data_IF_625029190251
#
_entry.id   IF_625029190251
#
_cell.length_a   1.000
_cell.length_b   1.000
_cell.length_c   1.000
_cell.angle_alpha   90.00
_cell.angle_beta   90.00
_cell.angle_gamma   90.00
#
_symmetry.space_group_name_H-M   'P 1'
#
loop_
_entity.id
_entity.type
_entity.pdbx_description
1 polymer ?
#
# COMPACT_ATOMS: atom_id res chain seq x y z
N UNK A 1 -3.18 10.29 -7.98
CA UNK A 1 -2.50 10.31 -6.48
C UNK A 1 -3.73 10.79 -5.59
N UNK A 2 -4.42 9.61 -4.98
CA UNK A 2 -5.25 9.80 -3.99
C UNK A 2 -5.39 8.11 -3.40
N UNK A 3 -5.52 6.58 -4.08
CA UNK A 3 -5.95 6.01 -3.72
C UNK A 3 -4.53 5.30 -3.04
N UNK A 4 -3.53 5.73 -3.34
CA UNK A 4 -2.09 5.36 -3.05
C UNK A 4 -2.34 5.63 -1.31
N UNK A 5 -2.01 6.90 -1.60
CA UNK A 5 -1.93 7.68 0.06
C UNK A 5 -3.38 7.48 1.12
N UNK A 6 -4.07 6.60 0.06
CA UNK A 6 -5.48 6.75 1.30
C UNK A 6 -4.79 5.15 1.73
N UNK A 7 -4.55 4.12 0.80
CA UNK A 7 -4.11 3.07 1.33
C UNK A 7 -2.88 2.79 2.55
N UNK A 8 -1.88 3.82 2.06
CA UNK A 8 -0.96 3.82 3.19
C UNK A 8 -1.51 4.09 4.51
N UNK A 9 -2.02 5.85 4.36
CA UNK A 9 -2.56 5.94 5.38
C UNK A 9 -3.29 4.77 6.25
N UNK A 10 -4.45 4.44 5.72
CA UNK A 10 -5.08 3.62 6.46
C UNK A 10 -4.48 2.43 7.05
N UNK A 11 -3.45 1.74 5.90
CA UNK A 11 -2.86 0.78 6.79
C UNK A 11 -2.09 1.03 7.71
N UNK A 12 -1.45 2.27 8.33
CA UNK A 12 -1.41 2.80 9.54
C UNK A 12 -2.25 2.98 10.15
N UNK A 13 -3.55 3.20 10.06
CA UNK A 13 -4.40 3.84 11.38
C UNK A 13 -5.19 2.18 11.29
N UNK A 14 -5.81 1.65 10.52
CA UNK A 14 -6.35 -0.01 11.19
C UNK A 14 -5.53 -0.50 11.73
N UNK A 15 -4.28 -0.48 11.44
CA UNK A 15 -3.44 -1.83 11.88
C UNK A 15 -3.84 -1.86 13.43
N UNK A 16 -3.97 -0.28 14.25
CA UNK A 16 -4.31 -0.56 15.47
C UNK A 16 -5.41 -1.24 15.98
N UNK A 17 -6.59 -1.51 15.36
CA UNK A 17 -7.79 -1.72 15.36
C UNK A 17 -8.59 -2.60 14.68
N UNK A 18 -7.86 -2.70 13.38
CA UNK A 18 -9.34 -4.01 12.42
C UNK A 18 -7.76 -5.30 12.03
N UNK A 19 -8.63 -6.59 12.62
CA UNK A 19 -7.60 -7.27 12.34
C UNK A 19 -7.46 -7.61 10.85
N UNK A 20 -8.58 -7.27 10.07
CA UNK A 20 -8.14 -7.93 8.78
C UNK A 20 -7.93 -6.70 7.45
N UNK A 21 -7.35 -5.58 8.43
CA UNK A 21 -6.49 -4.37 7.58
C UNK A 21 -5.28 -4.43 6.61
N UNK A 22 -5.08 -5.43 6.43
CA UNK A 22 -4.70 -6.28 5.43
C UNK A 22 -4.96 -6.27 4.01
N UNK A 23 -6.05 -7.12 4.08
CA UNK A 23 -6.94 -7.05 3.17
C UNK A 23 -7.42 -6.10 2.55
N UNK A 24 -7.99 -4.98 3.72
CA UNK A 24 -8.43 -3.66 2.77
C UNK A 24 -7.59 -2.78 2.29
N UNK A 25 -5.96 -3.01 2.64
CA UNK A 25 -4.87 -2.62 2.19
C UNK A 25 -4.84 -2.60 1.32
N UNK A 26 -4.86 -3.96 0.71
CA UNK A 26 -4.35 -4.82 -0.61
C UNK A 26 -5.72 -4.85 -1.65
N UNK A 27 -7.01 -4.76 -1.38
CA UNK A 27 -7.88 -4.39 -1.96
C UNK A 27 -8.01 -3.05 -2.73
N UNK A 28 -7.16 -1.97 -1.81
CA UNK A 28 -7.60 -0.89 -2.58
C UNK A 28 -5.61 -1.01 -3.40
N UNK A 29 -5.12 -1.12 -2.89
CA UNK A 29 -3.60 -0.78 -3.68
C UNK A 29 -3.32 -1.56 -4.36
N UNK A 30 -3.72 -2.86 -4.51
CA UNK A 30 -3.40 -4.02 -5.45
C UNK A 30 -4.62 -4.37 -6.18
N UNK A 31 -5.60 -4.37 -5.80
CA UNK A 31 -6.57 -4.46 -7.14
C UNK A 31 -7.44 -3.41 -7.56
N UNK A 32 -7.50 -2.49 -6.77
CA UNK A 32 -7.90 -1.25 -7.57
C UNK A 32 -6.92 -0.12 -8.00
N UNK A 33 -6.12 -0.08 -7.48
CA UNK A 33 -5.15 1.23 -7.82
C UNK A 33 -3.88 1.02 -9.03
N UNK A 34 -3.54 -0.82 -9.24
CA UNK A 34 -2.74 -0.97 -10.26
C UNK A 34 -3.35 -1.42 -11.16
N UNK A 35 -4.53 -1.59 -12.01
CA UNK A 35 -5.09 -1.69 -12.75
C UNK A 35 -5.72 -0.29 -13.46
N UNK A 36 -6.06 0.61 -12.25
CA UNK A 36 -6.34 2.17 -12.38
C UNK A 36 -4.73 2.63 -13.01
N UNK A 37 -3.36 2.61 -12.41
CA UNK A 37 -2.41 2.98 -12.83
C UNK A 37 -1.61 2.66 -14.21
N UNK A 38 -2.67 1.03 -14.53
CA UNK A 38 -1.74 0.81 -15.68
C UNK A 38 -2.98 1.23 -16.77
N UNK A 39 -3.80 1.57 -16.53
CA UNK A 39 -5.13 1.73 -17.48
C UNK A 39 -4.70 3.58 -17.75
N UNK A 40 -4.39 4.40 -17.06
CA UNK A 40 -4.41 5.45 -16.85
C UNK A 40 -2.67 5.97 -17.46
N UNK A 41 -1.92 4.82 -17.63
CA UNK A 41 -0.46 5.17 -18.58
C UNK A 41 -1.27 5.00 -19.80
N UNK A 42 -1.78 3.50 -19.69
CA UNK A 42 -2.11 3.34 -21.72
C UNK A 42 -2.81 4.85 -22.18
N UNK A 43 -3.89 4.74 -21.41
CA UNK A 43 -4.54 6.40 -21.86
C UNK A 43 -3.26 7.62 -22.31
N UNK A 44 -2.58 7.80 -21.18
CA UNK A 44 -1.57 8.66 -21.39
C UNK A 44 -0.48 8.58 -22.58
N UNK A 45 -0.12 7.13 -22.79
CA UNK A 45 0.51 6.82 -23.79
C UNK A 45 -0.02 7.06 -25.19
N UNK A 46 -1.36 6.56 -25.10
CA UNK A 46 -2.02 6.51 -26.58
C UNK A 46 -2.52 7.80 -26.89
N UNK A 47 -3.15 8.58 -26.20
CA UNK A 47 -3.41 10.08 -26.46
C UNK A 47 -1.79 11.02 -27.05
N UNK A 48 -0.61 10.91 -26.34
CA UNK A 48 0.34 10.96 -27.25
C UNK A 48 0.83 10.57 -28.53
N UNK A 49 0.44 9.54 -28.82
CA UNK A 49 0.69 8.65 -29.74
C UNK A 49 -0.23 8.83 -30.53
N UNK A 50 -1.34 9.29 -30.55
CA UNK A 50 -2.30 9.57 -31.59
C UNK A 50 -2.18 10.92 -32.51
N UNK A 51 -1.27 11.47 -32.30
CA UNK A 51 -0.80 12.94 -32.74
C UNK A 51 -0.13 13.07 -33.91
N UNK A 52 0.15 12.16 -34.97
CA UNK A 52 0.49 12.00 -35.99
C UNK A 52 -0.93 12.08 -37.34
N UNK A 53 -0.82 13.63 -37.96
CA UNK A 53 -1.51 13.71 -39.07
C UNK A 53 -2.20 12.70 -39.98
N UNK A 54 -1.16 11.96 -40.42
CA UNK A 54 -1.29 10.88 -41.57
C UNK A 54 -1.56 9.21 -40.89
N UNK A 55 -1.95 9.18 -39.13
CA UNK A 55 -3.06 8.06 -39.16
C UNK A 55 -4.33 8.35 -39.01
N UNK A 56 -5.04 7.80 -40.67
CA UNK A 56 -6.26 7.77 -40.66
C UNK A 56 -7.35 6.93 -39.43
N UNK A 57 -8.30 7.58 -39.89
CA UNK A 57 -9.98 7.39 -38.98
C UNK A 57 -9.30 5.75 -38.15
N UNK A 58 -8.85 5.23 -37.41
CA UNK A 58 -8.89 3.47 -37.11
C UNK A 58 -8.16 3.24 -36.20
N UNK A 59 -7.63 3.86 -35.21
CA UNK A 59 -6.47 3.29 -34.38
C UNK A 59 -7.33 3.44 -32.31
N UNK A 60 -8.73 3.48 -32.32
CA UNK A 60 -9.16 2.97 -31.15
C UNK A 60 -8.28 1.96 -30.22
N UNK A 61 -8.18 2.29 -29.35
CA UNK A 61 -7.19 1.42 -28.34
C UNK A 61 -7.01 -0.18 -27.83
N UNK A 62 -8.32 -1.00 -28.69
CA UNK A 62 -8.76 -1.70 -28.25
C UNK A 62 -8.77 -3.04 -28.82
N UNK A 63 -8.28 -3.08 -30.35
CA UNK A 63 -8.27 -3.89 -31.08
C UNK A 63 -7.49 -4.37 -32.60
N UNK A 64 -6.58 -4.01 -32.80
CA UNK A 64 -5.24 -4.33 -33.91
C UNK A 64 -3.54 -4.77 -33.40
N UNK A 65 -3.30 -5.58 -33.53
CA UNK A 65 -2.07 -5.96 -32.69
C UNK A 65 -0.79 -5.65 -33.32
N UNK A 66 -0.58 -4.15 -33.26
CA UNK A 66 0.09 -3.48 -33.56
C UNK A 66 0.42 -2.55 -31.89
N UNK A 67 1.41 -2.93 -31.45
CA UNK A 67 2.26 -2.75 -29.90
C UNK A 67 2.82 -1.18 -30.13
N UNK A 68 1.70 -0.55 -30.05
CA UNK A 68 1.78 1.32 -29.49
C UNK A 68 2.68 1.26 -28.42
N UNK A 69 3.04 0.28 -27.58
CA UNK A 69 3.84 0.15 -26.13
C UNK A 69 5.06 -0.14 -26.53
N UNK A 70 5.23 -0.76 -27.71
CA UNK A 70 6.85 -0.76 -28.04
C UNK A 70 7.76 0.19 -29.82
N UNK A 71 6.79 0.47 -30.37
CA UNK A 71 6.88 1.39 -31.14
C UNK A 71 7.43 2.92 -30.99
N UNK A 72 6.11 3.38 -29.39
CA UNK A 72 6.60 4.46 -28.99
C UNK A 72 8.02 4.53 -28.40
N UNK A 73 8.24 3.64 -27.40
CA UNK A 73 9.84 3.51 -26.99
C UNK A 73 11.08 3.58 -27.44
N UNK A 74 11.26 3.71 -28.99
CA UNK A 74 11.93 3.91 -29.68
C UNK A 74 12.27 5.34 -30.82
N UNK A 75 11.15 6.22 -30.59
CA UNK A 75 11.31 7.77 -30.93
C UNK A 75 11.82 8.49 -29.97
N UNK A 76 12.54 9.67 -30.32
CA UNK A 76 13.68 9.96 -29.28
C UNK A 76 13.05 11.33 -28.62
N UNK A 77 12.32 12.12 -29.14
CA UNK A 77 11.59 13.41 -28.64
C UNK A 77 10.61 12.90 -27.35
N UNK A 78 9.76 11.72 -27.76
CA UNK A 78 8.73 11.62 -26.83
C UNK A 78 8.57 11.28 -25.34
N UNK A 79 10.08 10.49 -24.98
CA UNK A 79 10.44 10.41 -23.44
C UNK A 79 11.97 11.07 -22.28
N UNK A 80 11.49 12.24 -23.08
CA UNK A 80 12.79 13.33 -22.81
C UNK A 80 12.05 14.16 -21.40
N UNK A 81 10.79 14.53 -21.32
CA UNK A 81 10.15 15.09 -20.16
C UNK A 81 10.52 13.63 -19.15
N UNK A 82 10.37 14.96 -18.16
CA UNK A 82 10.47 14.21 -16.47
C UNK A 82 9.16 13.31 -16.38
N UNK A 83 7.95 14.13 -16.51
CA UNK A 83 6.62 13.10 -16.18
C UNK A 83 6.46 12.30 -17.35
N UNK A 84 7.18 11.69 -18.10
CA UNK A 84 6.78 10.21 -18.93
C UNK A 84 7.33 9.71 -18.27
N UNK A 85 9.01 9.96 -17.88
CA UNK A 85 9.81 8.71 -17.24
C UNK A 85 9.58 8.51 -15.61
N UNK A 86 9.31 9.64 -15.28
CA UNK A 86 8.56 9.50 -14.02
C UNK A 86 6.82 8.59 -13.99
N UNK A 87 6.09 8.98 -14.58
CA UNK A 87 5.01 8.00 -14.97
C UNK A 87 5.95 6.41 -15.28
N UNK A 88 6.77 6.21 -16.22
CA UNK A 88 7.06 4.84 -16.44
C UNK A 88 7.47 4.18 -15.18
N UNK A 89 8.36 4.75 -14.76
CA UNK A 89 9.02 4.05 -12.86
C UNK A 89 8.01 3.92 -12.19
N UNK A 90 6.87 4.94 -12.04
CA UNK A 90 5.79 4.52 -11.35
C UNK A 90 5.27 3.65 -11.51
N UNK A 91 4.81 3.17 -12.88
CA UNK A 91 4.28 2.26 -13.09
C UNK A 91 5.22 1.13 -12.92
N UNK A 92 6.44 0.65 -13.14
CA UNK A 92 6.76 -0.47 -12.53
C UNK A 92 7.27 -0.47 -11.13
N UNK A 93 7.53 0.63 -10.61
CA UNK A 93 7.74 0.40 -9.01
C UNK A 93 6.31 0.33 -8.37
N UNK A 94 5.64 0.50 -9.15
CA UNK A 94 4.18 0.53 -8.38
C UNK A 94 3.54 -1.15 -8.47
N UNK A 95 3.45 -2.01 -9.58
CA UNK A 95 3.10 -3.17 -9.46
C UNK A 95 4.48 -4.24 -8.71
N UNK A 96 5.65 -3.54 -8.92
CA UNK A 96 6.81 -4.45 -8.01
C UNK A 96 6.68 -4.41 -6.83
N UNK A 97 6.11 -3.38 -6.48
CA UNK A 97 5.71 -2.84 -4.87
C UNK A 97 4.60 -3.44 -4.40
N UNK A 98 3.22 -3.34 -5.12
CA UNK A 98 2.22 -4.37 -4.82
C UNK A 98 2.27 -5.74 -5.06
N UNK A 99 2.99 -6.83 -5.96
CA UNK A 99 3.30 -7.91 -5.70
C UNK A 99 4.24 -8.26 -4.75
N UNK A 100 5.58 -7.41 -4.40
CA UNK A 100 6.37 -7.75 -3.42
C UNK A 100 5.57 -7.26 -1.89
N UNK A 101 4.38 -6.55 -1.76
CA UNK A 101 3.53 -6.50 -0.61
C UNK A 101 2.35 -7.49 -0.68
N UNK A 102 2.34 -7.90 -1.88
CA UNK A 102 1.38 -9.51 -1.76
C UNK A 102 2.04 -10.41 -1.29
N UNK A 103 3.56 -10.62 -1.94
CA UNK A 103 4.44 -11.57 -1.42
C UNK A 103 4.57 -11.62 0.44
N UNK A 104 4.85 -11.00 0.83
CA UNK A 104 5.21 -10.91 2.43
C UNK A 104 4.05 -10.83 2.93
N UNK A 105 2.76 -10.76 2.79
CA UNK A 105 1.54 -10.82 3.70
C UNK A 105 0.61 -11.68 3.33
N UNK A 106 1.42 -12.24 2.24
CA UNK A 106 0.51 -13.68 1.77
C UNK A 106 1.36 -14.90 2.68
N UNK A 107 2.26 -15.04 3.22
CA UNK A 107 2.62 -15.72 3.98
C UNK A 107 2.94 -15.57 5.05
N UNK A 108 2.13 -16.83 5.71
CA UNK A 108 2.45 -18.47 5.13
C UNK A 108 3.65 -19.09 5.01
N UNK A 109 4.65 -18.36 4.16
CA UNK A 109 6.04 -18.88 3.75
C UNK A 109 6.80 -18.93 5.20
N UNK A 110 6.68 -19.44 5.85
CA UNK A 110 7.77 -20.00 7.06
C UNK A 110 9.32 -20.28 6.09
N UNK A 111 9.79 -19.43 5.51
CA UNK A 111 10.62 -18.95 4.98
C UNK A 111 11.79 -18.57 6.31
N UNK A 112 12.35 -19.26 6.59
CA UNK A 112 13.29 -19.54 7.84
C UNK A 112 13.85 -18.20 8.16
N UNK A 113 13.26 -17.12 8.19
CA UNK A 113 13.80 -15.88 8.75
C UNK A 113 12.97 -15.64 9.76
N UNK A 114 12.88 -16.83 10.87
CA UNK A 114 12.30 -16.28 11.77
C UNK A 114 13.61 -15.43 12.41
N UNK A 115 13.20 -14.22 13.19
CA UNK A 115 14.07 -13.55 13.37
C UNK A 115 13.37 -12.11 13.56
N UNK A 116 12.87 -11.40 14.55
CA UNK A 116 12.54 -10.41 14.69
C UNK A 116 12.94 -8.77 13.60
N UNK A 117 14.02 -9.08 12.39
CA UNK A 117 14.84 -8.22 11.57
C UNK A 117 14.76 -8.70 10.16
N UNK A 118 14.14 -8.96 9.74
CA UNK A 118 13.84 -9.69 8.06
C UNK A 118 13.74 -8.00 7.08
N UNK A 119 14.98 -7.63 7.07
CA UNK A 119 14.90 -6.05 6.24
C UNK A 119 14.01 -6.18 5.53
N UNK A 120 13.38 -7.16 3.90
CA UNK A 120 12.24 -7.45 3.59
C UNK A 120 11.15 -6.08 4.57
N UNK A 121 10.85 -6.52 5.42
CA UNK A 121 9.45 -5.98 5.87
C UNK A 121 9.38 -4.61 6.65
N UNK A 122 10.67 -4.21 6.20
CA UNK A 122 10.92 -2.65 6.47
C UNK A 122 11.26 -2.17 5.72
N UNK A 123 11.56 -2.80 4.47
CA UNK A 123 11.61 -2.41 2.77
C UNK A 123 10.56 -1.85 2.43
N UNK A 124 9.36 -2.80 2.20
CA UNK A 124 7.88 -2.82 2.07
C UNK A 124 7.74 -1.26 2.36
N UNK A 125 7.34 -1.07 3.29
CA UNK A 125 6.75 0.65 3.44
C UNK A 125 7.29 1.69 3.08
N UNK A 126 9.37 1.87 3.45
CA UNK A 126 9.97 2.51 3.29
C UNK A 126 10.02 3.19 1.68
N UNK A 127 9.80 1.81 0.52
CA UNK A 127 9.98 1.85 -0.64
C UNK A 127 8.14 2.44 -0.97
N UNK A 128 7.72 2.38 -0.40
CA UNK A 128 6.40 2.39 -0.61
C UNK A 128 5.88 4.18 -0.93
N UNK A 129 6.47 4.73 0.73
CA UNK A 129 6.85 6.45 0.98
C UNK A 129 7.85 6.74 -0.45
N UNK A 130 8.62 6.36 -0.70
CA UNK A 130 9.72 6.83 -1.91
C UNK A 130 8.60 6.81 -3.08
N UNK A 131 7.80 5.87 -3.59
CA UNK A 131 6.68 5.81 -4.82
C UNK A 131 5.65 6.95 -4.57
N UNK A 132 5.14 6.92 -3.31
CA UNK A 132 4.29 8.41 -2.97
C UNK A 132 4.81 9.59 -3.21
N UNK A 133 6.44 9.66 -2.84
CA UNK A 133 6.74 10.76 -3.30
C UNK A 133 6.86 11.15 -4.49
N UNK A 134 7.07 10.31 -5.26
CA UNK A 134 7.80 10.20 -6.54
C UNK A 134 6.21 10.66 -7.05
N UNK A 135 5.43 9.85 -6.73
CA UNK A 135 3.55 10.30 -7.46
C UNK A 135 3.26 11.66 -7.38
N UNK A 136 3.83 11.90 -5.89
CA UNK A 136 3.40 13.61 -6.22
C UNK A 136 4.24 14.49 -7.32
N UNK A 137 5.40 14.34 -7.02
CA UNK A 137 6.63 14.90 -8.11
C UNK A 137 5.79 14.69 -9.82
N UNK A 138 5.44 13.74 -10.05
CA UNK A 138 5.37 13.44 -10.92
C UNK A 138 3.63 14.03 -11.36
N UNK A 139 2.92 14.71 -10.76
CA UNK A 139 1.72 14.75 -10.76
C UNK A 139 2.48 16.66 -11.01
N UNK A 140 3.19 17.24 -9.98
CA UNK A 140 3.53 18.33 -9.94
C UNK A 140 4.00 18.47 -11.92
N UNK A 141 4.81 17.73 -12.58
CA UNK A 141 5.77 17.67 -13.37
C UNK A 141 4.42 17.92 -14.16
N UNK A 142 3.99 16.97 -14.76
CA UNK A 142 2.51 16.85 -15.34
C UNK A 142 1.68 18.63 -15.10
N UNK A 143 1.60 19.35 -14.05
CA UNK A 143 0.69 20.61 -13.90
C UNK A 143 1.60 21.76 -14.96
N UNK A 144 2.87 21.22 -14.33
CA UNK A 144 3.80 22.29 -15.64
C UNK A 144 3.64 21.98 -16.78
N UNK A 145 3.42 20.85 -17.61
CA UNK A 145 3.41 20.54 -18.85
C UNK A 145 1.79 20.97 -19.10
N UNK A 146 0.47 20.79 -18.63
CA UNK A 146 -0.52 21.35 -18.86
C UNK A 146 -0.77 22.94 -18.80
N UNK A 147 0.08 23.44 -17.92
CA UNK A 147 0.56 24.80 -17.99
C UNK A 147 0.99 25.69 -19.26
N UNK A 148 1.53 25.06 -20.33
CA UNK A 148 2.33 25.37 -21.42
C UNK A 148 1.09 25.58 -22.50
N UNK A 149 1.14 26.76 -23.65
CA UNK A 149 1.66 27.78 -23.22
C UNK A 149 1.51 28.61 -22.37
N UNK A 150 0.39 28.75 -22.16
CA UNK A 150 0.07 29.70 -20.46
C UNK A 150 -0.38 29.04 -19.59
N UNK A 151 0.57 29.84 -18.10
CA UNK A 151 0.52 29.22 -17.18
C UNK A 151 -0.79 28.53 -16.12
N UNK A 152 -0.87 27.88 -16.01
CA UNK A 152 -2.27 27.64 -14.73
C UNK A 152 -2.51 28.43 -14.09
N UNK A 153 -3.63 28.62 -13.38
CA UNK A 153 -3.97 29.27 -12.40
C UNK A 153 -3.67 29.29 -11.18
N UNK A 154 -3.12 30.28 -10.47
CA UNK A 154 -2.32 29.71 -8.95
C UNK A 154 -2.78 29.51 -8.34
N UNK A 155 -4.34 29.54 -7.93
CA UNK A 155 -5.24 28.21 -7.43
C UNK A 155 -5.06 27.28 -8.03
N UNK A 156 -4.67 26.82 -8.55
CA UNK A 156 -4.23 25.04 -9.14
C UNK A 156 -3.20 24.55 -8.25
N UNK A 157 -1.92 25.03 -8.43
CA UNK A 157 -0.74 25.28 -7.81
C UNK A 157 -1.27 25.17 -6.24
N UNK A 158 -1.52 26.28 -5.46
CA UNK A 158 -1.91 26.21 -4.17
C UNK A 158 -3.18 25.09 -3.63
N UNK A 159 -3.81 24.61 -4.45
CA UNK A 159 -4.60 23.19 -4.61
C UNK A 159 -3.88 21.80 -4.47
N UNK A 160 -2.97 22.33 -5.39
CA UNK A 160 -1.61 20.53 -5.48
C UNK A 160 -1.10 21.03 -3.93
N UNK A 161 -0.82 22.05 -3.26
CA UNK A 161 0.44 22.22 -2.60
C UNK A 161 -0.63 21.45 -1.35
N UNK A 162 -1.81 22.24 -0.76
CA UNK A 162 -3.10 21.92 0.12
C UNK A 162 -3.11 20.12 0.05
N UNK A 163 -3.18 19.63 -0.82
CA UNK A 163 -3.59 18.01 -1.49
C UNK A 163 -2.37 17.57 -1.03
N UNK A 164 -1.04 17.97 -0.87
CA UNK A 164 0.12 17.05 -0.92
C UNK A 164 0.28 17.09 1.20
N UNK A 165 0.24 18.54 1.57
CA UNK A 165 0.11 18.97 2.94
C UNK A 165 -0.94 18.23 3.70
N UNK A 166 -2.18 17.95 3.14
CA UNK A 166 -2.86 17.33 3.45
C UNK A 166 -2.72 15.65 3.89
N UNK A 167 -2.18 14.94 2.89
CA UNK A 167 -1.72 13.62 3.10
C UNK A 167 -0.59 13.45 3.70
N UNK A 168 0.36 14.34 3.81
CA UNK A 168 1.64 14.35 4.77
C UNK A 168 1.38 14.39 6.43
N UNK A 169 0.43 15.79 6.28
CA UNK A 169 0.13 15.55 7.85
C UNK A 169 -0.89 14.64 8.34
N UNK A 170 -1.95 13.87 7.33
CA UNK A 170 -2.83 12.35 7.71
C UNK A 170 -1.62 11.31 7.90
N UNK A 171 -0.69 11.52 7.35
CA UNK A 171 0.26 10.32 7.67
C UNK A 171 1.14 10.66 8.95
N UNK A 172 1.62 11.82 9.37
CA UNK A 172 2.55 12.10 10.27
C UNK A 172 2.30 11.60 11.64
N UNK A 173 0.40 12.12 11.78
CA UNK A 173 -0.49 12.42 12.43
C UNK A 173 -0.18 10.23 13.42
N UNK A 174 -0.66 9.82 12.48
CA UNK A 174 -0.59 8.36 12.60
C UNK A 174 0.82 7.54 13.43
N UNK A 175 1.91 8.86 13.42
CA UNK A 175 2.79 8.37 14.82
C UNK A 175 2.02 8.45 15.90
N UNK A 176 1.28 8.93 15.99
CA UNK A 176 0.81 9.49 17.34
C UNK A 176 0.17 8.31 18.36
N UNK A 177 0.54 6.82 16.96
CA UNK A 177 -0.29 5.78 18.01
C UNK A 177 0.73 4.82 17.79
N UNK A 178 1.96 5.50 17.38
CA UNK A 178 3.32 4.17 17.48
C UNK A 178 3.46 4.16 19.27
N UNK A 179 3.41 4.59 20.03
CA UNK A 179 3.76 4.06 21.31
C UNK A 179 2.90 2.91 21.92
N UNK A 180 1.70 3.28 21.35
CA UNK A 180 0.60 2.16 21.64
C UNK A 180 1.36 1.19 20.99
N UNK A 181 1.44 0.82 19.54
CA UNK A 181 1.79 -0.35 18.78
C UNK A 181 3.25 -0.72 19.70
N UNK A 182 3.85 0.23 19.68
CA UNK A 182 5.29 -0.95 20.16
C UNK A 182 5.08 -1.19 21.98
N UNK A 183 4.20 -0.63 22.68
CA UNK A 183 3.86 -0.91 23.82
C UNK A 183 3.31 -2.93 23.86
N UNK A 184 2.17 -2.75 22.57
CA UNK A 184 1.60 -3.82 22.39
C UNK A 184 2.55 -5.49 21.62
N UNK A 185 3.64 -4.72 21.26
CA UNK A 185 4.65 -5.42 20.80
C UNK A 185 5.39 -5.92 21.70
N UNK A 186 6.00 -5.21 22.93
CA UNK A 186 7.07 -5.71 23.99
C UNK A 186 6.07 -6.68 25.02
N UNK A 187 4.83 -6.26 24.58
CA UNK A 187 3.76 -7.44 25.80
C UNK A 187 3.81 -9.15 25.01
N UNK A 188 3.81 -8.74 23.71
CA UNK A 188 3.58 -9.71 23.19
C UNK A 188 4.66 -10.55 22.83
N UNK A 189 5.99 -9.98 23.09
CA UNK A 189 7.50 -10.72 23.17
C UNK A 189 8.11 -11.29 24.15
N UNK A 190 7.40 -10.67 25.66
CA UNK A 190 7.30 -10.81 26.99
C UNK A 190 6.44 -12.60 26.78
N UNK A 191 5.05 -12.09 26.26
CA UNK A 191 4.05 -13.40 26.80
C UNK A 191 5.08 -14.82 26.16
N UNK A 192 5.28 -14.49 25.00
CA UNK A 192 6.05 -15.56 24.29
C UNK A 192 7.55 -15.86 24.64
N UNK A 193 8.36 -14.89 25.22
CA UNK A 193 9.28 -15.04 26.43
C UNK A 193 8.90 -16.27 27.38
N UNK A 194 7.36 -15.92 27.91
CA UNK A 194 7.18 -16.88 29.34
C UNK A 194 6.70 -18.25 28.61
N UNK A 195 6.39 -18.40 27.15
CA UNK A 195 5.90 -19.59 26.65
C UNK A 195 4.40 -19.52 27.19
N UNK A 196 3.56 -18.36 27.46
CA UNK A 196 2.34 -18.35 27.63
C UNK A 196 1.61 -18.15 26.58
N UNK A 197 1.93 -17.82 25.11
CA UNK A 197 1.57 -17.37 24.19
C UNK A 197 2.11 -18.08 22.96
N UNK A 198 1.23 -19.08 21.69
CA UNK A 198 1.51 -19.12 20.92
C UNK A 198 2.43 -18.47 19.74
N UNK A 199 3.00 -19.08 18.89
CA UNK A 199 3.52 -17.95 17.79
C UNK A 199 2.82 -17.83 17.00
N UNK A 200 1.91 -16.47 17.09
CA UNK A 200 1.14 -15.94 16.01
C UNK A 200 -0.20 -15.86 16.81
N UNK A 201 -0.45 -15.80 18.29
CA UNK A 201 -1.59 -15.11 18.87
C UNK A 201 -1.45 -13.59 19.24
N UNK A 202 -2.80 -13.09 19.18
CA UNK A 202 -2.65 -11.88 19.50
C UNK A 202 -2.84 -11.77 21.30
N UNK A 203 -2.32 -10.32 21.80
CA UNK A 203 -2.32 -10.27 22.86
C UNK A 203 -3.48 -10.11 23.57
N UNK A 204 -4.36 -9.64 22.82
CA UNK A 204 -5.70 -9.62 23.34
C UNK A 204 -6.42 -10.86 23.38
N UNK A 205 -5.76 -12.00 23.11
CA UNK A 205 -6.67 -13.27 22.58
C UNK A 205 -6.24 -14.20 23.84
N UNK A 206 -4.58 -13.82 24.26
CA UNK A 206 -4.06 -15.06 25.24
C UNK A 206 -5.11 -14.64 27.06
N UNK A 207 -5.01 -13.09 26.68
CA UNK A 207 -5.98 -12.54 28.03
C UNK A 207 -7.35 -13.07 28.33
N UNK A 208 -7.76 -13.32 27.26
CA UNK A 208 -9.27 -13.94 27.08
C UNK A 208 -9.51 -15.01 27.28
N UNK A 209 -8.64 -15.46 26.88
CA UNK A 209 -8.05 -17.44 27.12
C UNK A 209 -8.05 -18.18 28.19
N UNK A 210 -7.15 -17.34 28.74
CA UNK A 210 -6.90 -17.41 30.42
C UNK A 210 -8.07 -17.21 31.72
N UNK A 211 -9.03 -15.96 31.17
CA UNK A 211 -10.00 -15.86 32.19
C UNK A 211 -11.14 -16.82 31.96
N UNK A 212 -11.19 -17.08 30.66
CA UNK A 212 -12.06 -18.54 30.46
C UNK A 212 -11.79 -19.63 30.70
N UNK A 213 -9.72 -20.24 30.87
CA UNK A 213 -9.78 -21.81 31.61
C UNK A 213 -9.99 -21.46 32.99
N UNK A 214 -10.08 -20.19 33.82
CA UNK A 214 -9.99 -20.22 35.28
C UNK A 214 -11.66 -20.12 35.88
N UNK A 215 -12.49 -19.61 34.47
CA UNK A 215 -13.64 -19.62 35.00
C UNK A 215 -14.84 -20.61 34.16
N UNK A 216 -13.94 -22.35 34.00
CA UNK A 216 -14.60 -23.25 33.63
C UNK A 216 -13.93 -24.48 34.49
N UNK A 217 -13.48 -24.30 35.07
CA UNK A 217 -12.35 -25.44 36.73
C UNK A 217 -13.26 -24.82 37.83
N UNK A 218 -14.84 -24.80 38.24
CA UNK A 218 -14.86 -25.43 39.14
C UNK A 218 -16.24 -26.29 39.41
N UNK A 219 -16.72 -26.49 38.45
CA UNK A 219 -18.34 -27.12 38.40
C UNK A 219 -17.73 -28.73 38.29
N UNK A 220 -16.72 -29.19 37.58
CA UNK A 220 -16.29 -30.30 37.48
C UNK A 220 -15.66 -31.24 38.73
N UNK A 221 -14.81 -30.31 39.41
CA UNK A 221 -14.92 -30.98 40.74
C UNK A 221 -15.84 -31.02 41.76
N UNK A 222 -16.50 -30.11 42.42
CA UNK A 222 -17.49 -30.19 43.05
C UNK A 222 -18.99 -31.38 42.47
N UNK A 223 -18.78 -31.59 41.05
CA UNK A 223 -19.94 -32.79 40.90
C UNK A 223 -19.17 -34.39 41.68
N UNK A 224 -17.61 -33.86 41.19
CA UNK A 224 -16.91 -35.60 41.76
C UNK A 224 -16.70 -35.44 43.26
N UNK A 225 -17.22 -34.68 44.20
CA UNK A 225 -17.12 -34.12 45.77
C UNK A 225 -18.21 -35.05 46.05
N UNK A 226 -19.38 -34.61 45.31
CA UNK A 226 -20.75 -34.93 45.64
C UNK A 226 -21.40 -36.57 45.53
N UNK A 227 -20.37 -37.78 44.53
CA UNK A 227 -20.47 -38.81 44.20
C UNK A 227 -20.09 -39.51 45.38
N UNK A 228 -18.82 -39.36 46.25
CA UNK A 228 -18.16 -39.59 46.88
C UNK A 228 -18.86 -39.72 48.37
N UNK A 229 -19.22 -38.95 48.89
CA UNK A 229 -19.85 -38.64 49.85
C UNK A 229 -20.91 -39.29 50.83
#
# INVERSE_FOLDING_TARGET
>A
MVLWPLAAVMGRYLRSYYPRWVRVHYFISGVISVPVLIVTFALGTAHKSGGSPDSGPGHWALGTGNWALADNVGDDDNWTETHYRLGLVLLILGILQALYGWGIHLERVRLPVSGAGSILRYAHPVVGIIILILGFVQVYEGLDIWGKPSPLPHGTIIAWGVLLAFWVVLYLAGFALFPRQWRERLEAQRLVSMGRMGRGEKVGAAVDGESRRESVVPLQDEARRAEVA
#
